data_IF_910017529025
#
_entry.id   IF_910017529025
#
_cell.length_a   1.000
_cell.length_b   1.000
_cell.length_c   1.000
_cell.angle_alpha   90.00
_cell.angle_beta   90.00
_cell.angle_gamma   90.00
#
_symmetry.space_group_name_H-M   'P 1'
#
loop_
_entity.id
_entity.type
_entity.pdbx_description
1 polymer ?
#
# COMPACT_ATOMS: atom_id res chain seq x y z
N UNK A 1 -68.05 -4.79 6.88
CA UNK A 1 -67.06 -6.00 7.43
C UNK A 1 -65.65 -4.37 7.55
N UNK A 2 -65.47 -4.24 8.84
CA UNK A 2 -64.28 -3.41 9.44
C UNK A 2 -62.89 -2.81 8.78
N UNK A 3 -62.69 -1.86 8.04
CA UNK A 3 -61.31 -1.91 7.58
C UNK A 3 -61.21 -0.31 8.08
N UNK A 4 -61.52 -0.10 9.50
CA UNK A 4 -61.27 0.75 9.75
C UNK A 4 -60.21 1.33 10.85
N UNK A 5 -59.43 -0.30 11.47
CA UNK A 5 -58.48 -0.24 12.40
C UNK A 5 -56.89 0.01 12.03
N UNK A 6 -56.61 -0.19 10.79
CA UNK A 6 -55.18 -0.01 10.75
C UNK A 6 -54.53 1.18 10.25
N UNK A 7 -55.17 2.48 10.26
CA UNK A 7 -54.88 3.80 9.91
C UNK A 7 -54.07 4.41 11.12
N UNK A 8 -54.33 4.34 12.08
CA UNK A 8 -54.27 4.98 13.18
C UNK A 8 -52.70 4.41 14.35
N UNK A 9 -52.30 3.42 13.48
CA UNK A 9 -51.26 2.39 14.76
C UNK A 9 -50.16 2.94 14.08
N UNK A 10 -50.32 4.32 12.94
CA UNK A 10 -49.00 4.24 12.47
C UNK A 10 -48.42 6.09 12.54
N UNK A 11 -49.18 6.66 13.44
CA UNK A 11 -48.70 7.93 13.75
C UNK A 11 -47.41 7.91 14.53
N UNK A 12 -47.41 7.45 15.29
CA UNK A 12 -46.22 7.11 16.65
C UNK A 12 -45.03 6.13 16.70
N UNK A 13 -44.02 6.48 17.15
CA UNK A 13 -43.11 5.15 16.86
C UNK A 13 -43.31 4.40 18.35
N UNK A 14 -43.61 3.13 17.93
CA UNK A 14 -44.10 2.16 19.17
C UNK A 14 -42.70 2.11 20.06
N UNK A 15 -41.28 1.86 19.50
CA UNK A 15 -40.05 2.51 20.41
C UNK A 15 -40.03 3.85 21.01
N UNK A 16 -40.20 4.80 20.15
CA UNK A 16 -39.74 6.34 21.06
C UNK A 16 -41.08 7.29 21.16
N UNK A 17 -42.19 6.49 21.17
CA UNK A 17 -43.27 7.69 21.08
C UNK A 17 -43.30 8.91 19.83
N UNK A 18 -42.37 9.06 19.31
CA UNK A 18 -42.33 10.27 18.83
C UNK A 18 -42.89 9.66 17.32
N UNK A 19 -43.50 11.19 16.99
CA UNK A 19 -44.77 11.18 15.99
C UNK A 19 -44.22 11.10 14.64
N UNK A 20 -44.57 10.34 13.51
CA UNK A 20 -43.86 9.80 12.58
C UNK A 20 -44.26 11.19 11.61
N UNK A 21 -45.06 11.77 11.33
CA UNK A 21 -45.65 12.99 10.51
C UNK A 21 -45.45 14.35 11.22
N UNK A 22 -45.17 15.25 10.32
CA UNK A 22 -45.09 16.75 10.35
C UNK A 22 -46.11 17.21 9.40
N UNK A 23 -46.50 18.62 10.04
CA UNK A 23 -47.42 19.14 9.09
C UNK A 23 -46.59 20.42 8.30
N UNK A 24 -47.09 20.26 6.93
CA UNK A 24 -46.31 21.16 6.08
C UNK A 24 -46.80 22.96 6.10
N UNK A 25 -46.63 23.44 6.21
CA UNK A 25 -47.34 25.00 6.25
C UNK A 25 -48.87 25.30 5.50
N UNK A 26 -48.61 24.29 4.45
CA UNK A 26 -49.42 24.52 3.48
C UNK A 26 -50.59 23.72 3.63
N UNK A 27 -50.41 22.45 5.39
CA UNK A 27 -51.21 21.61 5.79
C UNK A 27 -51.38 20.36 5.66
N UNK A 28 -50.31 20.15 4.90
CA UNK A 28 -50.31 18.40 4.03
C UNK A 28 -49.37 17.82 5.32
N UNK A 29 -49.88 16.69 5.71
CA UNK A 29 -49.07 15.48 6.69
C UNK A 29 -48.26 14.75 5.53
N UNK A 30 -47.06 15.30 6.25
CA UNK A 30 -45.58 14.70 5.69
C UNK A 30 -45.31 13.02 6.50
N UNK A 31 -45.39 12.35 5.83
CA UNK A 31 -44.03 11.60 7.00
C UNK A 31 -42.59 11.58 6.60
N UNK A 32 -41.89 11.99 8.43
CA UNK A 32 -40.97 12.11 8.78
C UNK A 32 -40.53 10.89 9.17
N UNK A 33 -39.42 10.68 9.43
CA UNK A 33 -38.69 9.47 10.28
C UNK A 33 -38.72 10.19 12.01
N UNK A 34 -38.62 9.15 12.82
CA UNK A 34 -38.37 9.56 14.11
C UNK A 34 -36.93 8.92 14.67
N UNK A 35 -36.66 9.39 15.39
CA UNK A 35 -35.28 9.81 16.09
C UNK A 35 -34.64 8.36 15.86
N UNK A 36 -35.59 6.97 16.81
CA UNK A 36 -34.80 5.81 16.68
C UNK A 36 -34.62 5.27 15.03
N UNK A 37 -35.68 5.76 14.15
CA UNK A 37 -35.30 5.31 12.59
C UNK A 37 -33.98 5.82 12.30
N UNK A 38 -34.14 7.30 12.36
CA UNK A 38 -33.19 8.00 11.91
C UNK A 38 -31.55 7.73 12.45
N UNK A 39 -31.25 7.16 13.27
CA UNK A 39 -30.42 6.25 14.28
C UNK A 39 -29.68 5.04 13.37
N UNK A 40 -30.97 4.60 12.77
CA UNK A 40 -30.94 2.88 12.86
C UNK A 40 -30.61 3.18 11.40
N UNK A 41 -31.11 4.13 10.44
CA UNK A 41 -30.15 4.50 9.20
C UNK A 41 -29.20 5.00 8.98
N UNK A 42 -28.67 5.63 10.03
CA UNK A 42 -27.15 6.56 10.16
C UNK A 42 -26.62 5.09 10.16
N UNK A 43 -26.81 4.21 11.20
CA UNK A 43 -25.95 3.00 11.78
C UNK A 43 -26.17 2.06 10.50
N UNK A 44 -27.35 2.02 9.52
CA UNK A 44 -26.71 0.89 8.40
C UNK A 44 -26.05 1.95 7.23
N UNK A 45 -26.28 3.37 7.08
CA UNK A 45 -25.01 3.57 5.91
C UNK A 45 -24.07 3.35 6.79
N UNK A 46 -23.66 3.79 7.73
CA UNK A 46 -22.20 3.44 8.48
C UNK A 46 -21.62 2.30 7.85
N UNK A 47 -22.17 1.60 8.18
CA UNK A 47 -22.29 -0.15 8.25
C UNK A 47 -22.10 -0.09 6.63
N UNK A 48 -22.81 -0.08 6.13
CA UNK A 48 -23.00 -0.24 4.48
C UNK A 48 -21.60 0.24 4.17
N UNK A 49 -20.98 1.56 4.61
CA UNK A 49 -19.98 2.38 3.87
C UNK A 49 -18.94 1.83 4.59
N UNK A 50 -18.96 0.71 5.73
CA UNK A 50 -17.52 0.29 6.38
C UNK A 50 -17.43 -0.80 5.14
N UNK A 51 -18.35 -1.53 5.21
CA UNK A 51 -18.45 -2.80 4.12
C UNK A 51 -17.63 -2.59 2.68
N UNK A 52 -18.03 -1.56 2.14
CA UNK A 52 -17.51 -0.99 0.75
C UNK A 52 -16.11 -0.60 0.84
N UNK A 53 -15.73 -0.01 1.76
CA UNK A 53 -14.23 0.46 2.64
C UNK A 53 -13.64 -1.12 2.21
N UNK A 54 -13.78 -2.10 3.45
CA UNK A 54 -13.17 -3.00 3.17
C UNK A 54 -12.55 -3.81 1.82
N UNK A 55 -14.40 -3.86 1.37
CA UNK A 55 -13.79 -4.65 -0.21
C UNK A 55 -12.92 -3.95 -1.17
N UNK A 56 -12.96 -2.97 -0.90
CA UNK A 56 -12.12 -1.79 -1.63
C UNK A 56 -10.37 -2.03 -1.37
N UNK A 57 -10.49 -1.88 0.05
CA UNK A 57 -9.29 -2.16 0.94
C UNK A 57 -8.33 -3.82 0.34
N UNK A 58 -9.36 -4.42 0.35
CA UNK A 58 -9.24 -5.99 0.61
C UNK A 58 -8.87 -6.16 -1.51
N UNK A 59 -9.79 -5.29 -2.22
CA UNK A 59 -8.80 -5.66 -4.01
C UNK A 59 -7.56 -4.83 -4.07
N UNK A 60 -7.31 -3.46 -3.43
CA UNK A 60 -5.66 -2.98 -3.39
C UNK A 60 -4.94 -3.89 -2.94
N UNK A 61 -4.87 -4.53 -1.48
CA UNK A 61 -4.15 -5.54 -1.34
C UNK A 61 -3.76 -6.68 -1.86
N UNK A 62 -4.44 -6.94 -2.91
CA UNK A 62 -4.58 -8.06 -3.57
C UNK A 62 -3.95 -7.70 -4.67
N UNK A 63 -3.92 -6.60 -5.12
CA UNK A 63 -3.38 -5.43 -6.51
C UNK A 63 -1.95 -5.53 -5.88
N UNK A 64 -1.45 -5.24 -4.90
CA UNK A 64 -0.58 -4.95 -4.50
C UNK A 64 0.86 -5.79 -4.39
N UNK A 65 0.31 -7.12 -4.71
CA UNK A 65 1.25 -8.38 -5.08
C UNK A 65 1.91 -8.58 -3.76
N UNK A 66 1.53 -8.00 -2.37
CA UNK A 66 2.40 -8.74 -1.21
C UNK A 66 2.08 -9.82 -0.90
N UNK A 67 3.01 -10.94 -0.55
CA UNK A 67 2.71 -12.37 -0.55
C UNK A 67 2.11 -12.27 1.17
N UNK A 68 1.37 -13.20 0.92
CA UNK A 68 0.27 -13.52 2.29
C UNK A 68 1.03 -13.70 3.65
N UNK A 69 2.34 -14.40 3.78
CA UNK A 69 3.36 -13.65 4.98
C UNK A 69 3.40 -12.22 5.60
N UNK A 70 3.28 -11.38 4.61
CA UNK A 70 3.07 -9.73 5.03
C UNK A 70 1.84 -9.01 4.69
N UNK A 71 0.88 -9.96 4.36
CA UNK A 71 -0.78 -9.43 4.53
C UNK A 71 -1.07 -8.71 5.45
N UNK A 72 -0.58 -9.29 6.73
CA UNK A 72 -0.93 -8.62 8.03
C UNK A 72 0.02 -7.42 8.38
N UNK A 73 1.14 -7.36 8.13
CA UNK A 73 2.51 -6.47 8.36
C UNK A 73 1.98 -5.56 8.50
N UNK A 74 2.17 -5.05 10.06
CA UNK A 74 1.12 -3.34 10.73
C UNK A 74 2.51 -2.90 11.45
N UNK A 75 2.27 -1.37 11.78
CA UNK A 75 3.52 -0.95 12.59
C UNK A 75 3.30 -1.24 14.67
N UNK A 76 2.05 -1.89 14.31
CA UNK A 76 1.51 -2.30 15.51
C UNK A 76 1.52 -3.72 16.16
N UNK A 77 1.83 -4.76 14.92
CA UNK A 77 2.69 -5.85 15.25
C UNK A 77 3.92 -6.11 15.40
N UNK A 78 4.74 -4.89 15.08
CA UNK A 78 6.23 -4.57 15.12
C UNK A 78 6.50 -5.00 16.39
N UNK A 79 7.74 -5.83 16.13
CA UNK A 79 8.42 -6.30 17.45
C UNK A 79 9.55 -5.19 17.37
N UNK A 80 9.32 -4.29 18.24
CA UNK A 80 10.85 -2.87 18.17
C UNK A 80 11.49 -2.87 19.62
N UNK A 81 12.60 -2.75 18.96
CA UNK A 81 14.12 -2.24 19.74
C UNK A 81 14.93 -1.25 19.33
N UNK A 82 15.52 -0.81 20.27
CA UNK A 82 16.55 0.08 19.73
C UNK A 82 17.58 -0.26 18.69
N UNK A 83 17.64 -1.14 18.01
CA UNK A 83 18.15 -1.27 16.70
C UNK A 83 17.41 -1.04 15.71
N UNK A 84 16.14 -0.88 15.61
CA UNK A 84 14.83 -0.64 14.69
C UNK A 84 13.83 0.34 14.88
N UNK A 85 13.76 0.95 16.42
CA UNK A 85 12.88 1.56 16.49
C UNK A 85 12.67 3.04 15.80
N UNK A 86 13.56 3.47 15.26
CA UNK A 86 13.92 4.83 14.85
C UNK A 86 13.24 4.38 13.30
N UNK A 87 14.03 3.35 12.44
CA UNK A 87 13.56 3.29 11.61
C UNK A 87 12.30 3.30 11.10
N UNK A 88 11.00 2.33 12.14
CA UNK A 88 9.89 2.25 12.25
C UNK A 88 9.52 3.72 12.61
N UNK A 89 9.70 4.51 13.41
CA UNK A 89 9.25 5.93 13.83
C UNK A 89 9.33 7.00 12.19
N UNK A 90 10.39 6.40 11.76
CA UNK A 90 10.22 7.42 10.68
C UNK A 90 9.88 6.99 9.52
N UNK A 91 9.58 5.85 8.53
CA UNK A 91 8.19 5.31 8.35
C UNK A 91 7.25 5.15 8.38
N UNK A 92 6.91 5.07 9.74
CA UNK A 92 5.19 5.31 9.78
C UNK A 92 4.92 7.49 9.82
N UNK A 93 6.28 8.14 10.18
CA UNK A 93 5.76 9.28 10.07
C UNK A 93 5.84 10.03 8.69
N UNK A 94 6.19 8.97 8.03
CA UNK A 94 6.05 8.86 6.51
C UNK A 94 4.73 8.63 5.89
N UNK A 95 3.94 7.72 6.38
CA UNK A 95 2.96 7.15 6.32
C UNK A 95 1.85 8.17 6.44
N UNK A 96 2.02 8.81 8.23
CA UNK A 96 1.01 10.15 8.26
C UNK A 96 0.93 11.12 6.90
N UNK A 97 2.04 11.39 6.77
CA UNK A 97 2.23 12.53 5.20
C UNK A 97 2.51 12.17 3.90
N UNK A 98 1.67 10.87 3.74
CA UNK A 98 1.88 10.36 2.66
C UNK A 98 1.52 10.89 1.33
N UNK A 99 1.08 11.64 1.64
CA UNK A 99 -0.05 13.03 0.44
C UNK A 99 1.73 13.61 0.23
N UNK A 100 1.68 14.55 0.70
CA UNK A 100 3.03 15.61 0.93
C UNK A 100 4.07 14.55 0.01
N UNK A 101 4.53 13.16 0.35
CA UNK A 101 5.46 12.57 0.07
C UNK A 101 5.52 12.00 -1.52
N UNK A 102 3.81 11.99 -2.02
CA UNK A 102 3.31 11.58 -3.21
C UNK A 102 3.67 12.69 -4.04
N UNK A 103 3.29 13.74 -3.51
CA UNK A 103 3.20 15.29 -4.50
C UNK A 103 5.23 15.54 -4.96
N UNK A 104 5.91 15.21 -3.73
CA UNK A 104 7.23 15.08 -3.46
C UNK A 104 8.30 14.48 -4.68
N UNK A 105 7.70 13.02 -4.84
CA UNK A 105 8.26 11.75 -5.51
C UNK A 105 9.41 11.51 -4.35
N UNK A 106 8.64 11.43 -2.60
CA UNK A 106 9.66 11.05 -1.91
C UNK A 106 9.45 9.71 -1.41
N UNK A 107 10.82 9.04 -1.81
CA UNK A 107 10.53 7.62 -1.07
C UNK A 107 11.85 7.15 0.13
N UNK A 108 11.93 5.94 0.48
CA UNK A 108 13.40 5.60 0.86
C UNK A 108 13.76 4.13 0.85
N UNK A 109 15.21 3.89 1.19
CA UNK A 109 16.21 3.35 1.31
C UNK A 109 16.51 2.55 2.43
N UNK A 110 16.12 1.13 2.17
CA UNK A 110 16.25 0.87 3.82
C UNK A 110 17.35 -0.59 3.12
N UNK A 111 18.20 -0.36 4.10
CA UNK A 111 19.73 -1.40 4.19
C UNK A 111 19.69 -2.58 5.06
N UNK A 112 20.04 -3.24 5.90
CA UNK A 112 20.98 -3.95 6.80
C UNK A 112 20.57 -5.36 6.84
N UNK A 113 21.64 -6.71 7.75
CA UNK A 113 21.79 -7.59 7.89
C UNK A 113 20.46 -8.44 7.71
N UNK A 114 20.58 -9.56 7.14
CA UNK A 114 19.70 -10.63 6.82
C UNK A 114 18.82 -10.39 7.79
N UNK A 115 17.65 -10.91 7.62
CA UNK A 115 16.38 -11.04 9.09
C UNK A 115 16.42 -10.21 9.71
N UNK A 116 17.19 -8.65 10.13
CA UNK A 116 16.39 -7.71 10.59
C UNK A 116 15.26 -6.66 10.35
N UNK A 117 14.45 -7.00 9.37
CA UNK A 117 13.06 -7.03 9.09
C UNK A 117 12.73 -5.94 8.22
N UNK A 118 14.22 -5.69 7.36
CA UNK A 118 13.38 -4.89 6.26
C UNK A 118 12.38 -5.47 5.51
N UNK A 119 12.19 -5.96 4.84
CA UNK A 119 10.91 -6.43 4.16
C UNK A 119 9.79 -6.56 5.34
N UNK A 120 9.84 -6.79 6.45
CA UNK A 120 8.32 -6.68 7.33
C UNK A 120 7.90 -4.63 7.23
N UNK A 121 9.03 -4.30 7.58
CA UNK A 121 9.11 -2.87 6.86
C UNK A 121 8.36 -2.25 6.47
N UNK A 122 8.70 -2.37 5.29
CA UNK A 122 8.32 -1.58 3.91
C UNK A 122 7.24 -2.56 3.56
N UNK A 123 6.63 -3.15 4.15
CA UNK A 123 5.32 -4.25 3.95
C UNK A 123 4.18 -3.51 4.64
N UNK A 124 4.73 -3.29 6.27
CA UNK A 124 4.03 -2.47 7.00
C UNK A 124 3.44 -1.14 6.31
N UNK A 125 4.32 -0.39 5.51
CA UNK A 125 4.21 0.91 4.65
C UNK A 125 3.35 0.84 3.52
N UNK A 126 3.52 -0.49 2.85
CA UNK A 126 2.57 -0.85 1.65
C UNK A 126 1.16 -1.00 2.53
N UNK A 127 1.07 -1.82 3.44
CA UNK A 127 0.00 -2.30 3.91
C UNK A 127 -0.92 -0.83 4.51
N UNK A 128 0.21 0.08 5.05
CA UNK A 128 -0.65 1.12 5.48
C UNK A 128 -1.16 2.14 4.28
N UNK A 129 -0.40 2.14 3.31
CA UNK A 129 -1.18 3.11 2.01
C UNK A 129 -2.44 2.13 1.48
N UNK A 130 -1.79 0.53 1.05
CA UNK A 130 -3.51 0.28 0.41
C UNK A 130 -4.79 0.17 1.27
N UNK A 131 -4.81 0.62 2.69
CA UNK A 131 -6.00 0.77 3.69
C UNK A 131 -6.53 2.52 3.48
N UNK A 132 -5.81 2.88 3.40
CA UNK A 132 -5.77 4.49 2.28
C UNK A 132 -6.50 4.22 0.75
N UNK A 133 -6.70 3.14 0.25
CA UNK A 133 -6.91 3.06 -1.04
C UNK A 133 -5.92 3.80 -1.96
N UNK A 134 -4.49 3.35 -1.41
CA UNK A 134 -3.62 3.88 -2.58
C UNK A 134 -3.10 2.91 -2.84
N UNK A 135 -2.76 3.02 -4.85
CA UNK A 135 -2.06 1.64 -5.54
C UNK A 135 -0.82 1.50 -5.21
N UNK A 136 -0.14 0.41 -4.83
CA UNK A 136 0.38 0.02 -4.78
C UNK A 136 1.34 -1.37 -5.03
N UNK A 137 2.40 -1.42 -5.67
CA UNK A 137 3.30 -2.48 -6.05
C UNK A 137 4.61 -3.14 -5.30
N UNK A 138 3.85 -4.06 -4.60
CA UNK A 138 5.19 -4.74 -3.86
C UNK A 138 5.87 -5.81 -4.81
N UNK A 139 7.46 -5.73 -4.89
CA UNK A 139 8.16 -6.92 -6.03
C UNK A 139 9.35 -6.94 -5.59
N UNK A 140 9.98 -7.63 -6.34
CA UNK A 140 11.70 -7.54 -6.20
C UNK A 140 12.19 -7.48 -7.90
N UNK A 141 13.64 -7.43 -7.94
CA UNK A 141 13.94 -7.06 -9.03
C UNK A 141 13.72 -8.56 -10.18
N UNK A 142 13.60 -9.40 -9.65
CA UNK A 142 13.93 -10.44 -10.41
C UNK A 142 12.59 -11.00 -11.18
N UNK A 143 11.39 -10.57 -10.04
CA UNK A 143 9.85 -10.61 -10.28
C UNK A 143 9.78 -10.13 -11.85
N UNK A 144 10.22 -8.55 -11.42
CA UNK A 144 9.74 -7.67 -12.85
C UNK A 144 10.55 -8.33 -13.71
N UNK A 145 11.78 -8.54 -14.13
CA UNK A 145 12.61 -9.16 -15.18
C UNK A 145 11.68 -10.55 -15.32
N UNK A 146 11.14 -11.38 -14.74
CA UNK A 146 10.24 -12.40 -14.80
C UNK A 146 9.14 -11.89 -15.68
N UNK A 147 8.71 -11.36 -15.09
CA UNK A 147 7.67 -10.87 -15.91
C UNK A 147 7.69 -10.42 -17.24
N UNK A 148 8.93 -9.38 -17.11
CA UNK A 148 9.03 -9.02 -18.77
C UNK A 148 9.57 -10.01 -19.68
N UNK A 149 9.87 -10.91 -18.86
CA UNK A 149 10.00 -12.05 -20.18
C UNK A 149 9.07 -13.10 -20.50
N UNK A 150 8.23 -12.84 -19.55
CA UNK A 150 7.14 -13.81 -19.69
C UNK A 150 6.57 -13.22 -21.37
N UNK A 151 6.32 -11.97 -21.01
CA UNK A 151 5.61 -10.79 -21.72
C UNK A 151 6.28 -11.08 -23.39
N UNK A 152 7.11 -11.72 -23.59
CA UNK A 152 7.51 -12.18 -24.78
C UNK A 152 7.14 -13.30 -25.36
N UNK A 153 6.41 -14.29 -24.57
CA UNK A 153 5.49 -15.50 -24.78
C UNK A 153 4.35 -15.80 -25.10
N UNK A 154 3.39 -14.23 -23.94
CA UNK A 154 2.06 -13.83 -23.92
C UNK A 154 1.24 -13.21 -24.85
N UNK A 155 0.14 -12.91 -24.14
CA UNK A 155 -0.69 -11.86 -25.01
C UNK A 155 -0.69 -10.11 -24.44
N UNK A 156 0.29 -9.97 -23.51
CA UNK A 156 0.32 -9.21 -22.55
C UNK A 156 1.66 -8.40 -23.54
N UNK A 157 1.68 -7.20 -23.78
CA UNK A 157 2.73 -6.66 -24.33
C UNK A 157 3.97 -6.20 -23.20
N UNK A 158 5.43 -5.95 -23.52
CA UNK A 158 6.30 -5.20 -22.71
C UNK A 158 6.04 -4.12 -22.37
N UNK A 159 5.58 -3.05 -22.69
CA UNK A 159 4.88 -1.71 -22.38
C UNK A 159 3.90 -1.82 -20.97
N UNK A 160 2.85 -2.89 -21.41
CA UNK A 160 2.05 -3.22 -20.07
C UNK A 160 3.03 -3.89 -18.38
N UNK A 161 3.86 -4.51 -19.15
CA UNK A 161 4.42 -4.92 -18.29
C UNK A 161 5.42 -3.76 -17.38
N UNK A 162 5.99 -3.23 -18.79
CA UNK A 162 7.02 -1.58 -17.66
C UNK A 162 6.04 -0.77 -17.03
N UNK A 163 4.82 -0.42 -17.77
CA UNK A 163 3.79 0.94 -17.26
C UNK A 163 3.65 0.51 -15.99
N UNK A 164 2.93 -1.13 -15.71
CA UNK A 164 2.21 -1.00 -14.42
C UNK A 164 3.75 -1.21 -13.32
N UNK A 165 5.07 -1.04 -13.10
CA UNK A 165 5.47 -0.62 -12.09
C UNK A 165 6.08 0.70 -12.12
N UNK A 166 6.24 1.33 -13.60
CA UNK A 166 6.59 2.73 -14.13
C UNK A 166 5.50 3.82 -13.64
N UNK A 167 4.42 3.41 -13.73
CA UNK A 167 3.10 4.08 -13.72
C UNK A 167 2.34 3.92 -12.01
N UNK A 168 2.80 2.74 -11.55
CA UNK A 168 2.00 2.97 -10.23
C UNK A 168 2.25 4.02 -8.96
N UNK A 169 1.81 4.19 -8.34
CA UNK A 169 1.83 5.62 -7.30
C UNK A 169 2.99 5.10 -6.53
N UNK A 170 2.67 4.47 -5.81
CA UNK A 170 3.68 3.45 -4.96
C UNK A 170 4.65 2.49 -5.06
N UNK A 171 5.55 2.42 -5.40
CA UNK A 171 5.95 1.15 -5.68
C UNK A 171 7.60 0.76 -4.63
N UNK A 172 7.58 -0.67 -4.31
CA UNK A 172 7.97 -1.19 -3.60
C UNK A 172 9.36 -2.32 -3.82
N UNK A 173 10.55 -2.09 -4.15
CA UNK A 173 11.70 -3.00 -4.55
C UNK A 173 11.85 -3.60 -3.67
N UNK A 174 11.83 -4.45 -3.18
CA UNK A 174 12.63 -5.76 -1.91
C UNK A 174 13.26 -6.40 -2.75
N UNK A 175 14.41 -6.70 -1.59
CA UNK A 175 15.64 -7.28 -1.93
C UNK A 175 16.46 -6.97 -2.90
N UNK A 176 16.43 -5.86 -3.38
CA UNK A 176 17.74 -5.22 -4.06
C UNK A 176 18.92 -5.41 -4.14
N UNK A 177 19.42 -6.16 -4.90
CA UNK A 177 21.27 -6.34 -5.03
C UNK A 177 21.38 -8.26 -4.52
N UNK A 178 20.54 -8.74 -4.85
CA UNK A 178 20.96 -9.96 -4.66
C UNK A 178 21.87 -10.94 -5.53
N UNK A 179 23.58 -11.33 -5.36
CA UNK A 179 23.78 -11.60 -6.75
C UNK A 179 23.79 -12.52 -7.78
N UNK A 180 22.50 -13.04 -7.67
CA UNK A 180 21.75 -13.99 -8.71
C UNK A 180 21.59 -12.81 -9.81
N UNK A 181 21.35 -11.79 -10.21
CA UNK A 181 21.84 -11.24 -10.78
C UNK A 181 22.75 -10.98 -11.83
N UNK A 182 23.66 -11.36 -11.52
CA UNK A 182 25.13 -10.80 -12.56
C UNK A 182 25.50 -12.24 -13.13
N UNK A 183 24.81 -13.94 -12.42
CA UNK A 183 25.57 -15.14 -12.95
C UNK A 183 24.40 -16.11 -14.15
N UNK A 184 23.35 -14.93 -14.06
CA UNK A 184 21.91 -15.54 -14.97
C UNK A 184 22.50 -15.26 -16.53
N UNK A 185 23.24 -16.12 -17.28
CA UNK A 185 22.75 -15.92 -18.55
C UNK A 185 23.40 -15.28 -19.29
N UNK A 186 24.70 -14.21 -19.08
CA UNK A 186 24.16 -12.86 -20.29
C UNK A 186 23.77 -12.04 -19.62
N UNK A 187 22.40 -11.83 -19.16
CA UNK A 187 21.29 -10.81 -19.73
C UNK A 187 21.28 -10.27 -18.62
N UNK A 188 22.76 -9.44 -18.16
CA UNK A 188 23.12 -8.41 -16.40
C UNK A 188 22.82 -7.17 -17.55
N UNK A 189 23.78 -7.01 -18.83
CA UNK A 189 23.32 -5.40 -19.06
C UNK A 189 21.52 -5.31 -19.32
N UNK A 190 21.21 -6.70 -19.86
CA UNK A 190 20.02 -6.09 -20.43
C UNK A 190 18.83 -5.95 -19.01
N UNK A 191 19.27 -6.80 -18.24
CA UNK A 191 18.42 -6.37 -16.81
C UNK A 191 18.43 -4.98 -16.31
N UNK A 192 19.78 -4.25 -15.84
CA UNK A 192 19.83 -3.18 -15.74
C UNK A 192 19.17 -2.26 -16.55
N UNK A 193 19.17 -2.21 -17.91
CA UNK A 193 18.55 -1.14 -18.54
C UNK A 193 16.76 -1.30 -18.32
N UNK A 194 16.10 -2.23 -18.08
CA UNK A 194 14.91 -2.83 -17.61
C UNK A 194 14.84 -2.35 -16.36
N UNK A 195 15.74 -2.04 -15.51
CA UNK A 195 15.73 -1.27 -14.26
C UNK A 195 15.64 0.24 -14.36
N UNK A 196 16.75 0.62 -14.99
CA UNK A 196 16.98 1.94 -15.57
C UNK A 196 15.75 2.53 -15.94
N UNK A 197 15.12 1.95 -17.31
CA UNK A 197 13.72 2.30 -18.04
C UNK A 197 12.88 2.71 -16.73
N UNK A 198 12.40 1.59 -15.81
CA UNK A 198 11.75 1.60 -14.50
C UNK A 198 11.59 3.22 -13.99
N UNK A 199 13.10 3.06 -13.49
CA UNK A 199 13.21 4.21 -12.19
C UNK A 199 13.54 5.40 -12.71
N UNK A 200 13.76 5.59 -14.21
CA UNK A 200 14.02 6.83 -14.70
C UNK A 200 12.46 7.24 -15.22
N UNK A 201 11.47 6.45 -15.23
CA UNK A 201 10.59 7.10 -15.42
C UNK A 201 9.56 7.59 -14.23
N UNK A 202 10.10 6.70 -13.45
CA UNK A 202 8.94 6.88 -12.09
C UNK A 202 9.75 7.88 -11.52
N UNK A 203 11.46 8.73 -11.69
CA UNK A 203 11.87 9.52 -11.36
C UNK A 203 11.27 10.56 -12.13
N UNK A 204 11.07 10.77 -12.90
CA UNK A 204 10.78 12.02 -14.34
C UNK A 204 9.32 12.61 -13.82
N UNK A 205 8.67 11.01 -13.17
CA UNK A 205 6.75 11.38 -12.76
C UNK A 205 6.87 11.35 -11.35
N UNK A 206 8.05 11.83 -10.82
CA UNK A 206 7.80 12.22 -9.32
C UNK A 206 6.77 11.12 -8.68
N UNK A 207 7.55 9.99 -8.52
CA UNK A 207 6.98 8.53 -8.17
C UNK A 207 7.83 7.86 -6.92
N UNK A 208 6.90 8.24 -5.69
CA UNK A 208 7.64 7.48 -4.65
C UNK A 208 7.88 5.78 -4.72
N UNK A 209 9.47 5.79 -4.87
CA UNK A 209 9.89 4.40 -5.17
C UNK A 209 10.59 3.81 -3.77
N UNK A 210 10.36 2.56 -3.40
CA UNK A 210 11.03 2.36 -1.91
C UNK A 210 11.73 1.36 -2.53
N UNK A 211 13.05 0.87 -1.58
CA UNK A 211 14.13 -0.04 -2.07
C UNK A 211 14.34 -0.56 -0.31
N UNK A 212 14.85 -1.99 -0.55
CA UNK A 212 15.38 -2.25 0.44
C UNK A 212 16.12 -3.62 0.31
N UNK A 213 17.38 -3.51 0.94
CA UNK A 213 18.60 -4.07 0.54
C UNK A 213 19.34 -4.45 1.31
N UNK A 214 20.13 -5.53 1.57
CA UNK A 214 21.42 -5.89 2.41
C UNK A 214 22.62 -5.26 2.28
N UNK A 215 22.83 -4.54 1.67
CA UNK A 215 24.14 -3.22 0.96
C UNK A 215 23.77 -2.14 1.43
N UNK A 216 24.34 -0.98 1.57
CA UNK A 216 24.06 0.74 1.61
C UNK A 216 24.03 1.02 0.61
N UNK A 217 23.66 1.93 0.18
CA UNK A 217 23.46 2.23 -1.30
C UNK A 217 25.37 2.34 -1.65
N UNK A 218 25.97 3.01 -0.79
CA UNK A 218 27.45 3.19 -1.40
C UNK A 218 28.25 1.50 -1.88
N UNK A 219 27.72 0.41 -0.30
CA UNK A 219 28.61 -1.04 -1.13
C UNK A 219 27.72 -0.95 -2.23
N UNK A 220 26.53 -0.94 -2.14
CA UNK A 220 25.67 -1.33 -3.63
C UNK A 220 26.25 -1.21 -4.96
N UNK A 221 26.38 0.35 -4.81
CA UNK A 221 27.35 0.87 -6.28
C UNK A 221 28.66 0.25 -6.29
N UNK A 222 29.19 -0.25 -5.56
CA UNK A 222 30.54 -0.80 -5.17
C UNK A 222 30.83 -2.34 -5.34
N UNK A 223 29.75 -3.27 -4.85
CA UNK A 223 29.86 -4.28 -4.94
C UNK A 223 29.03 -4.86 -6.00
N UNK A 224 27.96 -4.48 -6.59
CA UNK A 224 27.50 -5.03 -7.85
C UNK A 224 27.09 -4.61 -9.34
N UNK A 225 28.48 -3.29 -9.55
CA UNK A 225 29.09 -2.69 -10.32
C UNK A 225 27.54 -2.20 -11.59
N UNK A 226 26.38 -1.97 -10.73
CA UNK A 226 25.15 -1.54 -11.55
C UNK A 226 25.97 -0.13 -12.11
N UNK A 227 25.40 0.46 -13.26
CA UNK A 227 25.39 2.01 -14.17
C UNK A 227 25.12 2.42 -12.94
N UNK A 228 25.97 3.35 -12.54
CA UNK A 228 26.25 5.23 -12.06
C UNK A 228 24.62 5.95 -12.10
N UNK A 229 24.42 5.08 -13.38
CA UNK A 229 22.62 6.53 -13.30
C UNK A 229 21.74 5.74 -12.50
N UNK A 230 21.64 4.29 -12.69
CA UNK A 230 20.59 3.48 -11.94
C UNK A 230 21.12 3.61 -10.14
N UNK A 231 22.41 3.97 -9.46
CA UNK A 231 22.66 4.18 -8.44
C UNK A 231 22.30 5.78 -8.28
N UNK A 232 22.49 6.47 -9.24
CA UNK A 232 22.01 8.24 -8.86
C UNK A 232 20.68 8.13 -9.11
N UNK A 233 19.86 7.61 -9.59
CA UNK A 233 18.38 7.39 -9.49
C UNK A 233 17.92 7.09 -8.22
N UNK A 234 18.71 6.03 -7.62
CA UNK A 234 18.02 5.39 -6.26
C UNK A 234 18.42 6.59 -5.04
N UNK A 235 19.73 7.12 -5.04
CA UNK A 235 19.84 8.21 -4.63
C UNK A 235 18.52 8.98 -4.62
N UNK A 236 18.54 9.67 -5.58
CA UNK A 236 17.30 11.02 -5.73
C UNK A 236 15.98 10.87 -5.19
N UNK A 237 15.43 9.09 -5.97
CA UNK A 237 14.45 9.03 -5.43
C UNK A 237 14.48 8.70 -3.68
N UNK A 238 15.18 7.73 -3.30
CA UNK A 238 15.42 7.65 -1.77
C UNK A 238 16.31 8.90 -0.64
N UNK A 239 14.91 9.76 -0.47
CA UNK A 239 15.33 11.32 0.26
C UNK A 239 15.79 10.98 1.63
N UNK A 240 15.54 8.96 2.14
CA UNK A 240 16.12 8.91 3.43
C UNK A 240 16.64 7.53 3.61
N UNK A 241 17.62 7.50 3.95
CA UNK A 241 18.53 6.43 3.74
C UNK A 241 18.19 5.44 5.66
N UNK A 242 17.52 4.64 5.82
CA UNK A 242 17.19 3.60 7.14
C UNK A 242 18.12 2.39 7.30
N UNK A 243 19.00 2.71 8.67
CA UNK A 243 19.41 1.25 8.53
C UNK A 243 19.02 0.61 9.73
N UNK A 244 18.46 -0.70 9.21
CA UNK A 244 18.33 -1.62 10.48
C UNK A 244 19.41 -2.71 10.94
N UNK A 245 19.93 -2.63 12.03
CA UNK A 245 20.93 -2.87 12.76
C UNK A 245 20.30 -4.00 13.55
N UNK A 246 20.57 -5.41 14.32
CA UNK A 246 20.02 -6.29 15.27
C UNK A 246 20.12 -7.79 14.86
N UNK A 247 19.67 -8.63 15.76
CA UNK A 247 19.53 -9.69 15.51
C UNK A 247 18.71 -10.30 13.99
N UNK A 248 19.21 -11.40 13.44
CA UNK A 248 17.85 -12.30 12.82
C UNK A 248 16.99 -12.70 13.24
N UNK A 249 15.53 -12.29 13.06
CA UNK A 249 14.20 -12.38 13.86
C UNK A 249 13.68 -13.38 13.41
N UNK A 250 14.50 -14.24 12.48
CA UNK A 250 13.60 -15.35 11.45
C UNK A 250 14.28 -16.41 12.75
N UNK A 251 15.24 -16.64 13.09
CA UNK A 251 15.82 -17.69 13.87
C UNK A 251 15.12 -17.91 15.09
N UNK A 252 14.59 -17.06 15.97
CA UNK A 252 14.33 -17.01 17.19
C UNK A 252 12.57 -17.72 17.13
N UNK A 253 12.52 -18.32 16.03
CA UNK A 253 10.70 -18.98 16.13
C UNK A 253 10.84 -20.42 15.92
N UNK A 254 11.47 -21.34 16.20
CA UNK A 254 11.43 -22.70 16.93
C UNK A 254 12.11 -22.93 18.22
#
# INVERSE_FOLDING_TARGET
MNVKTTILDLETCEKCGQNRFIISPDGIKVKCLCKCQKEELEQKELLEQKMQHDIMVKEKRTCSLLGKRYANASFETAELDENNKTAYSVAKSYCEKYKDMLDKGYGFYIHGPVGTGKTHLIACVCNYLTDKLQDCAFTNFMNITNDIKKSYSSTESTESVLDKYSKVPFLFIDDLGKESYRKANGDGAWLEEQLFLILNNRYNNMLPTFFSSNYSIEEFSSSFGFDNAIVDRIKAMATKTLNLKGKNRRADKF
#
